data_IF_026213680140
#
_entry.id   IF_026213680140
#
_cell.length_a   1.000
_cell.length_b   1.000
_cell.length_c   1.000
_cell.angle_alpha   90.00
_cell.angle_beta   90.00
_cell.angle_gamma   90.00
#
_symmetry.space_group_name_H-M   'P 1'
#
loop_
_entity.id
_entity.type
_entity.pdbx_description
1 polymer ?
#
# COMPACT_ATOMS: atom_id res chain seq x y z
N UNK A 1 -13.81 -6.34 -19.91
CA UNK A 1 -13.85 -7.78 -20.68
C UNK A 1 -14.06 -7.14 -22.22
N UNK A 2 -13.40 -7.54 -22.99
CA UNK A 2 -13.55 -7.24 -24.19
C UNK A 2 -14.90 -7.98 -25.00
N UNK A 3 -15.62 -9.36 -23.49
CA UNK A 3 -16.64 -9.98 -24.51
C UNK A 3 -17.70 -10.16 -23.18
N UNK A 4 -17.76 -8.95 -22.39
CA UNK A 4 -19.19 -8.78 -21.72
C UNK A 4 -19.69 -7.29 -21.51
N UNK A 5 -21.11 -7.34 -22.00
CA UNK A 5 -21.84 -6.30 -22.13
C UNK A 5 -22.14 -5.72 -20.64
N UNK A 6 -21.20 -4.84 -20.25
CA UNK A 6 -21.00 -4.05 -18.58
C UNK A 6 -20.68 -3.70 -19.20
N UNK A 7 -21.74 -2.37 -18.67
CA UNK A 7 -20.65 -1.01 -18.33
C UNK A 7 -20.03 -0.42 -17.04
N UNK A 8 -18.91 -0.26 -17.19
CA UNK A 8 -18.53 -0.03 -15.96
C UNK A 8 -17.70 1.24 -15.67
N UNK A 9 -18.07 2.32 -14.63
CA UNK A 9 -18.06 3.13 -14.20
C UNK A 9 -17.16 3.44 -12.69
N UNK A 10 -15.67 4.44 -13.00
CA UNK A 10 -15.31 4.61 -12.09
C UNK A 10 -15.39 5.65 -10.94
N UNK A 11 -16.05 5.97 -9.67
CA UNK A 11 -16.40 6.84 -8.86
C UNK A 11 -15.17 6.95 -8.08
N UNK A 12 -14.31 8.14 -7.88
CA UNK A 12 -13.62 8.17 -6.80
C UNK A 12 -14.03 9.49 -5.89
N UNK A 13 -13.78 9.59 -4.62
CA UNK A 13 -14.13 10.45 -3.50
C UNK A 13 -12.98 10.19 -2.85
N UNK A 14 -13.02 11.65 -1.85
CA UNK A 14 -12.25 11.38 -0.65
C UNK A 14 -12.77 11.18 1.00
N UNK A 15 -11.87 10.76 1.47
CA UNK A 15 -12.88 10.80 3.38
C UNK A 15 -13.18 12.29 3.74
N UNK A 16 -12.53 13.05 3.27
CA UNK A 16 -12.81 14.95 3.80
C UNK A 16 -14.31 14.95 2.57
N UNK A 17 -15.17 14.41 1.95
CA UNK A 17 -16.15 15.17 1.66
C UNK A 17 -17.27 14.76 2.01
N UNK A 18 -18.00 15.47 2.28
CA UNK A 18 -19.97 15.08 2.60
C UNK A 18 -20.34 13.88 2.37
N UNK A 19 -20.52 13.03 3.09
CA UNK A 19 -20.99 11.82 2.90
C UNK A 19 -22.62 11.73 2.63
N UNK A 20 -23.40 12.56 2.58
CA UNK A 20 -24.42 12.77 2.50
C UNK A 20 -24.33 12.91 0.67
N UNK A 21 -24.09 13.62 0.21
CA UNK A 21 -23.13 14.19 -1.22
C UNK A 21 -22.57 13.11 -2.10
N UNK A 22 -21.75 12.30 -1.58
CA UNK A 22 -21.30 10.43 -1.82
C UNK A 22 -22.58 10.00 -2.37
N UNK A 23 -23.63 10.00 -1.01
CA UNK A 23 -24.74 8.85 -1.23
C UNK A 23 -25.43 9.22 -2.06
N UNK A 24 -25.83 10.56 -2.37
CA UNK A 24 -26.77 11.00 -3.26
C UNK A 24 -26.11 10.46 -4.61
N UNK A 25 -25.29 10.98 -5.07
CA UNK A 25 -23.96 10.77 -6.35
C UNK A 25 -23.96 9.09 -6.49
N UNK A 26 -23.60 8.07 -5.70
CA UNK A 26 -24.26 6.81 -5.94
C UNK A 26 -25.26 6.40 -6.21
N UNK A 27 -26.36 6.97 -5.69
CA UNK A 27 -27.49 6.76 -5.70
C UNK A 27 -27.96 6.71 -7.39
N UNK A 28 -27.77 8.10 -7.79
CA UNK A 28 -28.30 8.97 -9.20
C UNK A 28 -27.39 8.29 -10.46
N UNK A 29 -26.29 7.46 -10.12
CA UNK A 29 -25.48 6.59 -11.06
C UNK A 29 -26.52 5.44 -11.05
N UNK A 30 -27.44 4.54 -10.10
CA UNK A 30 -28.39 3.72 -10.41
C UNK A 30 -27.75 2.10 -11.07
N UNK A 31 -26.60 2.08 -10.76
CA UNK A 31 -25.47 0.84 -10.80
C UNK A 31 -26.25 -0.23 -10.10
N UNK A 32 -26.32 -1.33 -10.81
CA UNK A 32 -26.75 -2.60 -10.58
C UNK A 32 -26.19 -3.49 -9.50
N UNK A 33 -24.43 -3.13 -9.45
CA UNK A 33 -23.69 -3.62 -8.81
C UNK A 33 -22.71 -2.62 -8.49
N UNK A 34 -22.59 -1.92 -7.16
CA UNK A 34 -21.86 -1.73 -6.19
C UNK A 34 -20.21 -2.06 -5.64
N UNK A 35 -18.92 -2.12 -6.50
CA UNK A 35 -17.51 -2.60 -5.51
C UNK A 35 -16.69 -1.56 -4.82
N UNK A 36 -16.53 -1.57 -3.61
CA UNK A 36 -15.85 -0.97 -2.84
C UNK A 36 -14.36 -1.19 -2.16
N UNK A 37 -13.39 -0.33 -2.51
CA UNK A 37 -11.94 -0.27 -2.37
C UNK A 37 -11.86 -0.38 -0.60
N UNK A 38 -11.24 -1.20 -0.01
CA UNK A 38 -11.18 -0.92 1.21
C UNK A 38 -9.90 -0.95 1.88
N UNK A 39 -9.27 0.28 2.57
CA UNK A 39 -8.15 0.19 2.76
C UNK A 39 -8.59 1.32 4.25
N UNK A 40 -6.99 0.87 4.93
CA UNK A 40 -7.03 1.86 6.72
C UNK A 40 -7.13 2.64 6.63
N UNK A 41 -6.97 3.82 5.72
CA UNK A 41 -7.58 5.25 5.69
C UNK A 41 -9.13 5.24 5.47
N UNK A 42 -9.75 4.39 4.84
CA UNK A 42 -11.45 4.52 4.40
C UNK A 42 -12.47 3.89 5.13
N UNK A 43 -11.78 2.56 6.11
CA UNK A 43 -12.64 1.32 6.27
C UNK A 43 -13.75 2.06 7.02
N UNK A 44 -13.68 2.85 7.74
CA UNK A 44 -14.78 3.44 8.48
C UNK A 44 -15.90 4.05 8.19
N UNK A 45 -15.14 5.03 6.84
CA UNK A 45 -16.21 5.49 6.06
C UNK A 45 -17.12 4.63 4.69
N UNK A 46 -16.73 3.75 4.29
CA UNK A 46 -16.61 2.85 3.32
C UNK A 46 -18.09 2.05 4.44
N UNK A 47 -17.90 1.09 5.20
CA UNK A 47 -19.06 0.53 6.28
C UNK A 47 -20.20 1.11 6.31
N UNK A 48 -20.35 2.43 7.08
CA UNK A 48 -20.92 3.51 6.41
C UNK A 48 -22.23 3.55 6.00
N UNK A 49 -21.34 3.88 4.65
CA UNK A 49 -21.32 3.84 3.13
C UNK A 49 -22.34 3.27 2.70
N UNK A 50 -21.97 1.69 3.01
CA UNK A 50 -22.40 0.10 2.76
C UNK A 50 -24.17 -0.07 3.13
N UNK A 51 -24.18 0.34 4.40
CA UNK A 51 -24.86 0.53 5.33
C UNK A 51 -26.10 1.53 4.47
N UNK A 52 -25.48 2.76 4.63
CA UNK A 52 -26.75 3.36 3.95
C UNK A 52 -27.06 3.38 2.56
N UNK A 53 -25.81 3.05 1.64
CA UNK A 53 -26.54 2.59 0.10
C UNK A 53 -27.36 1.63 0.06
N UNK A 54 -27.57 0.81 0.87
CA UNK A 54 -28.45 -0.78 0.80
C UNK A 54 -29.62 -0.26 1.67
N UNK A 55 -30.05 1.13 2.54
CA UNK A 55 -31.00 0.99 2.73
C UNK A 55 -32.30 2.08 1.57
N UNK A 56 -30.90 2.73 0.77
CA UNK A 56 -32.08 3.48 -0.13
C UNK A 56 -32.36 2.66 -1.35
N UNK A 57 -30.93 1.95 -1.94
CA UNK A 57 -30.88 0.98 -3.13
C UNK A 57 -31.22 -0.57 -2.75
N UNK A 58 -32.48 -1.39 -2.23
CA UNK A 58 -32.58 -2.29 -1.67
C UNK A 58 -32.01 -3.74 -2.36
N UNK A 59 -32.06 -3.40 -3.41
CA UNK A 59 -31.50 -4.85 -4.80
C UNK A 59 -30.40 -4.36 -5.16
N UNK A 60 -29.44 -3.43 -4.91
CA UNK A 60 -27.95 -3.68 -4.99
C UNK A 60 -27.20 -4.55 -4.67
N UNK A 61 -26.53 -5.10 -5.95
CA UNK A 61 -24.82 -6.16 -4.82
C UNK A 61 -24.12 -5.02 -4.65
N UNK A 62 -23.88 -5.47 -3.69
CA UNK A 62 -22.42 -5.08 -2.99
C UNK A 62 -21.50 -6.02 -2.67
N UNK A 63 -20.24 -5.32 -3.34
CA UNK A 63 -18.85 -5.84 -2.92
C UNK A 63 -17.74 -5.00 -2.39
N UNK A 64 -16.90 -5.91 -1.66
CA UNK A 64 -15.81 -4.98 -1.24
C UNK A 64 -14.20 -5.98 -1.56
N UNK A 65 -13.27 -4.93 -1.26
CA UNK A 65 -12.12 -5.80 -1.51
C UNK A 65 -11.17 -4.56 -1.40
N UNK A 66 -9.70 -5.39 -1.02
CA UNK A 66 -8.53 -4.30 -0.59
C UNK A 66 -7.79 -5.08 0.46
N UNK A 67 -6.75 -4.87 0.80
CA UNK A 67 -6.41 -5.17 2.60
C UNK A 67 -6.97 -5.53 3.33
N UNK A 68 -8.10 -4.46 4.18
CA UNK A 68 -8.82 -3.96 5.24
C UNK A 68 -10.09 -5.28 5.69
N UNK A 69 -10.15 -5.49 4.47
CA UNK A 69 -11.52 -6.55 4.05
C UNK A 69 -11.00 -8.50 3.83
N UNK A 70 -9.36 -8.14 3.19
CA UNK A 70 -9.41 -9.90 2.48
C UNK A 70 -8.73 -10.36 3.45
N UNK A 71 -8.18 -10.31 4.99
CA UNK A 71 -7.95 -11.29 5.63
C UNK A 71 -8.47 -11.50 6.76
N UNK A 72 -10.12 -10.96 7.09
CA UNK A 72 -11.06 -11.13 7.97
C UNK A 72 -11.97 -11.14 7.00
N UNK A 73 -12.47 -11.42 5.73
CA UNK A 73 -13.88 -11.51 4.71
C UNK A 73 -14.58 -12.57 5.55
N UNK A 74 -14.63 -13.09 6.27
CA UNK A 74 -15.42 -13.67 7.45
C UNK A 74 -16.53 -13.21 8.02
N UNK A 75 -15.51 -12.32 8.97
CA UNK A 75 -15.98 -11.62 10.15
C UNK A 75 -16.21 -10.45 9.17
N UNK A 76 -15.63 -10.08 8.52
CA UNK A 76 -16.20 -8.68 7.83
C UNK A 76 -17.41 -9.11 6.88
N UNK A 77 -17.92 -10.17 6.65
CA UNK A 77 -19.27 -10.72 6.05
C UNK A 77 -20.45 -10.54 7.19
N UNK A 78 -19.81 -11.07 8.07
CA UNK A 78 -20.93 -11.31 9.97
C UNK A 78 -21.18 -10.30 10.33
N UNK A 79 -20.26 -9.06 10.20
CA UNK A 79 -20.38 -7.71 10.68
C UNK A 79 -21.33 -6.62 9.48
N UNK A 80 -21.25 -7.08 8.56
CA UNK A 80 -21.85 -6.22 7.77
C UNK A 80 -22.47 -6.99 6.34
N UNK A 81 -24.05 -7.53 7.13
CA UNK A 81 -25.17 -8.04 5.89
C UNK A 81 -25.88 -7.58 4.88
N UNK A 82 -24.95 -5.92 4.49
CA UNK A 82 -25.51 -5.84 3.23
C UNK A 82 -24.60 -6.12 2.18
N UNK A 83 -23.34 -6.78 2.72
CA UNK A 83 -22.41 -7.40 1.38
C UNK A 83 -22.69 -8.41 0.90
N UNK A 84 -23.43 -8.68 0.15
CA UNK A 84 -22.91 -9.75 -1.18
C UNK A 84 -21.77 -10.51 -0.22
N UNK A 85 -20.75 -10.30 -1.52
CA UNK A 85 -19.16 -10.85 -0.90
C UNK A 85 -17.81 -9.84 -0.59
N UNK A 86 -17.11 -10.78 -0.44
CA UNK A 86 -15.62 -10.07 -0.59
C UNK A 86 -14.63 -10.15 -1.55
N UNK A 87 -13.71 -9.74 -2.49
CA UNK A 87 -13.15 -10.03 -3.12
C UNK A 87 -11.36 -10.06 -2.12
N UNK A 88 -10.98 -11.17 -2.10
CA UNK A 88 -9.80 -11.07 -1.24
C UNK A 88 -8.04 -11.41 -2.58
N UNK A 89 -7.40 -10.25 -1.86
CA UNK A 89 -6.06 -10.23 -2.05
C UNK A 89 -6.18 -9.55 -3.82
N UNK A 90 -5.76 -9.80 -4.98
CA UNK A 90 -5.42 -8.88 -5.70
C UNK A 90 -6.77 -9.37 -7.07
N UNK A 91 -7.23 -7.83 -6.88
CA UNK A 91 -8.70 -7.72 -7.80
C UNK A 91 -9.16 -7.87 -9.15
N UNK A 92 -7.80 -7.85 -9.71
CA UNK A 92 -7.65 -7.66 -11.49
C UNK A 92 -8.95 -8.24 -11.82
N UNK A 93 -8.33 -9.92 -11.73
CA UNK A 93 -8.89 -11.06 -12.47
C UNK A 93 -10.08 -11.57 -11.73
N UNK A 94 -10.73 -11.31 -10.23
CA UNK A 94 -11.59 -11.63 -9.68
C UNK A 94 -12.64 -10.62 -10.17
N UNK A 95 -12.27 -9.56 -9.86
CA UNK A 95 -13.18 -8.31 -10.76
C UNK A 95 -13.79 -8.73 -11.56
N UNK A 96 -13.09 -8.77 -13.25
CA UNK A 96 -13.49 -9.25 -14.51
C UNK A 96 -14.06 -10.56 -14.31
N UNK A 97 -13.63 -11.59 -13.36
CA UNK A 97 -14.96 -12.96 -13.15
C UNK A 97 -16.08 -12.74 -12.72
N UNK A 98 -16.43 -11.82 -11.72
CA UNK A 98 -17.46 -11.03 -11.25
C UNK A 98 -18.57 -10.38 -12.28
N UNK A 99 -17.36 -9.63 -13.03
CA UNK A 99 -18.35 -8.88 -14.01
C UNK A 99 -19.10 -10.15 -15.55
N UNK A 100 -18.52 -11.27 -15.01
CA UNK A 100 -19.13 -12.05 -16.20
C UNK A 100 -20.52 -12.71 -15.44
N UNK A 101 -20.27 -13.12 -14.11
CA UNK A 101 -21.68 -13.76 -13.51
C UNK A 101 -22.60 -13.02 -13.79
N UNK A 102 -22.18 -11.44 -13.72
CA UNK A 102 -23.46 -10.16 -13.17
C UNK A 102 -23.56 -10.10 -14.26
N UNK A 103 -23.28 -10.15 -15.52
CA UNK A 103 -23.39 -9.46 -16.69
C UNK A 103 -24.25 -9.99 -17.09
N UNK A 104 -25.65 -8.97 -18.04
CA UNK A 104 -26.66 -9.95 -18.89
C UNK A 104 -25.78 -10.37 -20.24
N UNK A 105 -26.14 -10.93 -20.57
CA UNK A 105 -26.15 -12.08 -21.73
C UNK A 105 -25.19 -13.14 -21.41
N UNK A 106 -25.40 -14.17 -20.27
CA UNK A 106 -24.65 -15.05 -21.04
C UNK A 106 -25.67 -15.99 -20.23
N UNK A 107 -27.04 -16.72 -21.21
CA UNK A 107 -27.32 -17.31 -21.80
C UNK A 107 -26.41 -18.88 -21.62
N UNK A 108 -24.91 -18.61 -21.97
CA UNK A 108 -23.97 -19.57 -22.21
C UNK A 108 -22.68 -19.64 -21.11
N UNK A 109 -22.87 -18.51 -20.50
CA UNK A 109 -22.34 -18.58 -18.79
C UNK A 109 -22.29 -19.65 -17.87
N UNK A 110 -21.85 -20.49 -17.91
CA UNK A 110 -22.11 -21.74 -16.67
C UNK A 110 -21.18 -20.80 -15.65
N UNK A 111 -20.43 -20.13 -15.33
CA UNK A 111 -19.63 -19.71 -14.26
C UNK A 111 -20.48 -19.15 -13.41
N UNK A 112 -20.59 -19.70 -12.16
CA UNK A 112 -20.98 -19.66 -10.96
C UNK A 112 -19.88 -18.46 -9.90
N UNK A 113 -20.46 -18.10 -8.49
CA UNK A 113 -19.59 -17.75 -7.90
C UNK A 113 -19.08 -18.76 -6.81
N UNK A 114 -19.20 -20.14 -6.99
CA UNK A 114 -18.57 -21.41 -6.04
C UNK A 114 -17.32 -21.41 -7.32
N UNK A 115 -17.25 -21.04 -8.77
CA UNK A 115 -16.01 -21.42 -9.61
C UNK A 115 -14.95 -20.11 -9.25
N UNK A 116 -15.50 -19.26 -8.51
CA UNK A 116 -14.02 -17.83 -8.78
C UNK A 116 -13.27 -18.06 -7.16
N UNK A 117 -12.12 -18.12 -7.37
CA UNK A 117 -10.87 -18.29 -6.16
C UNK A 117 -10.67 -16.81 -6.20
N UNK A 118 -10.55 -16.20 -5.07
CA UNK A 118 -10.09 -15.20 -4.02
C UNK A 118 -11.51 -14.44 -3.82
N UNK A 119 -12.65 -15.27 -3.37
CA UNK A 119 -13.81 -14.59 -2.87
C UNK A 119 -14.15 -15.38 -1.46
N UNK A 120 -15.12 -14.59 -0.90
CA UNK A 120 -15.59 -14.83 -0.03
C UNK A 120 -17.24 -14.25 0.06
N UNK A 121 -18.79 -15.17 -0.11
CA UNK A 121 -19.56 -14.41 -0.43
C UNK A 121 -20.77 -15.08 0.59
N UNK A 122 -21.81 -14.38 0.32
CA UNK A 122 -23.23 -15.18 1.27
C UNK A 122 -24.08 -15.73 -0.09
N UNK A 123 -24.40 -17.14 0.74
CA UNK A 123 -25.10 -17.93 -0.14
C UNK A 123 -26.65 -17.59 0.20
N UNK A 124 -27.35 -18.12 -1.15
CA UNK A 124 -28.82 -18.03 -1.04
C UNK A 124 -29.07 -17.77 -0.10
N UNK A 125 -29.23 -19.23 0.89
CA UNK A 125 -29.61 -19.57 2.35
C UNK A 125 -28.89 -18.52 3.25
N UNK A 126 -28.14 -17.78 3.49
CA UNK A 126 -27.59 -16.95 4.19
C UNK A 126 -26.21 -17.74 4.77
N UNK A 127 -25.88 -18.78 4.68
CA UNK A 127 -24.46 -19.15 5.17
C UNK A 127 -23.17 -18.72 3.67
N UNK A 128 -22.42 -18.24 4.95
CA UNK A 128 -20.75 -17.58 4.10
C UNK A 128 -20.09 -18.93 3.84
N UNK A 129 -19.98 -18.60 2.11
CA UNK A 129 -19.02 -19.68 1.42
C UNK A 129 -17.82 -18.71 1.16
N UNK A 130 -16.99 -19.50 1.56
CA UNK A 130 -15.47 -18.91 1.38
C UNK A 130 -14.66 -19.99 0.18
N UNK A 131 -13.86 -19.36 -0.77
CA UNK A 131 -13.34 -19.71 -1.52
C UNK A 131 -11.88 -19.41 -1.83
N UNK A 132 -10.84 -20.80 -2.10
CA UNK A 132 -9.29 -20.38 -1.79
C UNK A 132 -8.97 -19.18 -2.58
N UNK A 133 -7.58 -18.80 -2.00
CA UNK A 133 -7.07 -17.10 -2.34
C UNK A 133 -6.80 -18.21 -3.93
N UNK A 134 -7.07 -16.98 -4.86
CA UNK A 134 -6.21 -17.16 -5.85
C UNK A 134 -5.00 -17.11 -6.25
N UNK A 135 -4.40 -18.11 -6.92
CA UNK A 135 -3.15 -17.88 -7.86
C UNK A 135 -2.67 -16.33 -8.39
N UNK A 136 -1.41 -15.68 -7.20
CA UNK A 136 -1.07 -14.50 -8.06
C UNK A 136 -0.82 -14.19 -9.87
N UNK A 137 -1.44 -12.88 -9.86
CA UNK A 137 -0.90 -13.15 -11.33
C UNK A 137 0.35 -12.77 -12.05
N UNK A 138 0.74 -12.78 -13.34
CA UNK A 138 1.85 -11.62 -14.02
C UNK A 138 1.15 -10.23 -13.86
N UNK A 139 2.26 -9.81 -13.47
CA UNK A 139 2.36 -8.24 -13.66
C UNK A 139 2.35 -7.74 -14.95
N UNK A 140 2.91 -8.46 -15.41
CA UNK A 140 2.64 -7.79 -17.25
C UNK A 140 1.34 -7.86 -17.64
N UNK A 141 0.32 -8.43 -17.13
CA UNK A 141 -1.06 -8.78 -17.81
C UNK A 141 -1.94 -7.35 -17.32
N UNK A 142 -1.74 -6.71 -16.24
CA UNK A 142 -2.03 -6.09 -16.04
C UNK A 142 -2.26 -4.31 -17.12
N UNK A 143 -3.13 -3.72 -17.42
CA UNK A 143 -3.13 -2.82 -18.16
C UNK A 143 -3.12 -1.32 -17.63
N UNK A 144 -2.02 -0.43 -18.42
CA UNK A 144 -1.21 0.76 -18.27
C UNK A 144 -3.01 1.37 -18.09
N UNK A 145 -3.01 2.10 -16.79
CA UNK A 145 -4.35 3.01 -16.70
C UNK A 145 -4.51 4.12 -17.09
N UNK A 146 -2.92 4.83 -17.21
CA UNK A 146 -3.11 6.19 -17.70
C UNK A 146 -3.23 7.34 -18.66
N UNK A 147 -4.05 6.69 -19.62
CA UNK A 147 -4.23 6.89 -21.03
C UNK A 147 -4.93 8.55 -21.43
N UNK A 148 -5.27 9.21 -19.66
CA UNK A 148 -5.82 10.71 -20.41
C UNK A 148 -5.09 11.11 -19.25
N UNK A 149 -4.69 11.77 -19.20
CA UNK A 149 -3.41 12.19 -18.27
C UNK A 149 -4.01 14.02 -17.76
N UNK A 150 -5.44 14.11 -18.35
CA UNK A 150 -6.23 15.18 -17.63
C UNK A 150 -7.23 14.99 -16.69
N UNK A 151 -7.80 13.67 -16.83
CA UNK A 151 -8.35 12.78 -15.42
C UNK A 151 -7.65 13.11 -14.19
N UNK A 152 -6.06 12.99 -14.30
CA UNK A 152 -4.54 13.00 -13.21
C UNK A 152 -4.29 14.39 -12.74
N UNK A 153 -4.97 15.50 -13.51
CA UNK A 153 -4.32 16.87 -12.96
C UNK A 153 -4.05 16.91 -11.78
N UNK A 154 -3.18 17.50 -10.86
CA UNK A 154 -2.44 18.03 -9.40
C UNK A 154 -3.26 16.91 -8.82
N UNK A 155 -2.97 15.17 -9.29
CA UNK A 155 -2.74 14.10 -8.63
C UNK A 155 -1.72 13.58 -8.29
N UNK A 156 -1.28 13.02 -7.43
CA UNK A 156 0.17 12.14 -7.57
C UNK A 156 -0.65 11.05 -8.52
N UNK A 157 0.42 10.57 -9.33
CA UNK A 157 0.49 8.88 -10.07
C UNK A 157 1.09 8.28 -9.65
N UNK A 158 0.64 7.16 -8.90
CA UNK A 158 0.94 5.82 -8.48
C UNK A 158 1.49 5.00 -9.56
N UNK A 159 2.64 4.02 -9.51
CA UNK A 159 2.84 3.27 -10.67
C UNK A 159 3.66 2.05 -9.78
N UNK A 160 3.72 0.96 -10.50
CA UNK A 160 3.78 -0.60 -10.11
C UNK A 160 4.43 -1.40 -10.87
N UNK A 161 6.20 -1.48 -10.87
CA UNK A 161 6.98 -2.30 -11.63
C UNK A 161 7.13 -3.74 -11.04
N UNK A 162 6.64 -3.80 -9.49
CA UNK A 162 6.66 -5.33 -8.84
C UNK A 162 5.76 -5.07 -7.91
N UNK A 163 5.59 -6.31 -7.42
CA UNK A 163 4.29 -6.75 -6.52
C UNK A 163 4.82 -7.84 -5.46
N UNK A 164 4.81 -7.55 -4.76
CA UNK A 164 5.14 -8.42 -3.16
C UNK A 164 6.92 -7.98 -2.95
N UNK A 165 7.04 -8.66 -1.35
CA UNK A 165 8.22 -8.09 -1.18
C UNK A 165 8.96 -9.42 -0.27
N UNK A 166 10.33 -9.78 -0.82
CA UNK A 166 11.26 -11.03 -0.10
C UNK A 166 11.56 -10.79 1.46
N UNK A 167 11.37 -9.72 1.96
CA UNK A 167 11.13 -9.58 3.72
C UNK A 167 10.25 -9.99 4.52
N UNK A 168 10.34 -10.46 5.86
CA UNK A 168 9.44 -10.86 6.44
C UNK A 168 9.11 -10.02 8.06
N UNK A 169 9.35 -8.76 7.63
CA UNK A 169 8.63 -7.70 8.67
C UNK A 169 7.44 -8.01 9.16
N UNK A 170 7.59 -8.38 10.65
CA UNK A 170 6.36 -8.81 11.69
C UNK A 170 5.20 -7.76 11.63
N UNK A 171 5.13 -6.58 11.46
CA UNK A 171 4.83 -5.26 11.09
C UNK A 171 3.98 -4.99 10.14
N UNK A 172 4.44 -5.89 8.81
CA UNK A 172 4.01 -5.37 7.33
C UNK A 172 2.68 -6.47 6.72
N UNK A 173 2.24 -5.93 6.24
CA UNK A 173 1.43 -7.08 5.10
C UNK A 173 1.90 -6.89 4.12
N UNK A 174 2.76 -6.44 3.36
CA UNK A 174 3.67 -7.31 1.94
C UNK A 174 4.71 -7.65 2.69
N UNK A 175 4.86 -8.53 3.51
CA UNK A 175 5.66 -9.72 3.99
C UNK A 175 4.71 -10.80 3.90
N UNK A 176 3.78 -11.08 3.90
CA UNK A 176 2.53 -11.90 3.68
C UNK A 176 3.21 -12.62 2.07
N UNK A 177 2.69 -11.51 1.24
CA UNK A 177 3.15 -12.43 -0.22
C UNK A 177 4.20 -12.38 -0.38
N UNK A 178 5.03 -13.89 -0.64
CA UNK A 178 6.33 -13.27 -0.83
C UNK A 178 6.75 -13.90 -2.64
N UNK A 179 5.65 -13.86 -3.22
CA UNK A 179 6.21 -14.42 -4.79
C UNK A 179 6.34 -12.88 -5.29
N UNK A 180 7.54 -12.59 -5.26
CA UNK A 180 7.94 -11.28 -5.89
C UNK A 180 8.04 -11.95 -7.79
N UNK A 181 6.76 -10.51 -8.26
CA UNK A 181 6.74 -10.67 -9.81
C UNK A 181 7.38 -8.89 -9.98
N UNK A 182 7.82 -9.09 -10.93
CA UNK A 182 8.38 -8.31 -11.62
C UNK A 182 7.32 -7.99 -12.88
N UNK A 183 7.19 -6.46 -13.62
CA UNK A 183 6.54 -6.39 -15.31
C UNK A 183 7.81 -6.29 -15.67
N UNK A 184 7.37 -6.81 -17.05
CA UNK A 184 8.20 -6.78 -17.72
C UNK A 184 9.02 -5.32 -18.37
N UNK A 185 10.32 -5.04 -18.64
CA UNK A 185 10.90 -3.81 -18.55
C UNK A 185 10.46 -3.43 -19.75
N UNK A 186 10.12 -4.04 -20.75
CA UNK A 186 9.60 -3.15 -21.99
C UNK A 186 8.10 -2.05 -21.99
N UNK A 187 7.09 -2.78 -21.12
CA UNK A 187 6.00 -2.21 -20.67
C UNK A 187 6.37 -1.22 -19.86
N UNK A 188 7.46 -1.18 -18.91
CA UNK A 188 8.11 -0.30 -18.01
C UNK A 188 8.55 1.09 -18.40
N UNK A 189 9.53 0.64 -19.48
CA UNK A 189 10.12 2.07 -20.36
C UNK A 189 8.74 2.46 -21.34
N UNK A 190 8.04 1.76 -21.73
CA UNK A 190 7.13 2.53 -22.47
C UNK A 190 5.84 3.18 -21.67
N UNK A 191 5.98 2.55 -20.36
CA UNK A 191 5.03 3.30 -19.27
C UNK A 191 5.72 4.93 -18.55
N UNK A 192 6.91 4.75 -18.09
CA UNK A 192 7.64 5.87 -18.03
C UNK A 192 8.20 7.01 -18.83
N UNK A 193 8.38 6.42 -20.67
CA UNK A 193 8.44 7.49 -21.27
C UNK A 193 6.65 8.28 -21.91
N UNK A 194 5.84 7.55 -21.60
CA UNK A 194 4.49 8.44 -21.27
C UNK A 194 4.37 9.05 -20.35
N UNK A 195 4.75 8.85 -18.89
CA UNK A 195 5.09 9.89 -17.97
C UNK A 195 5.67 11.00 -18.22
N UNK A 196 7.13 10.54 -18.52
CA UNK A 196 8.16 11.98 -18.93
C UNK A 196 7.47 12.82 -20.57
N UNK A 197 6.98 12.36 -21.43
CA UNK A 197 6.40 12.97 -22.65
C UNK A 197 5.18 13.92 -22.18
N UNK A 198 5.00 13.60 -21.07
CA UNK A 198 3.62 14.31 -20.96
C UNK A 198 4.05 15.64 -19.51
N UNK A 199 5.25 15.05 -19.07
CA UNK A 199 5.75 16.04 -17.66
C UNK A 199 4.98 16.28 -16.87
N UNK A 200 4.67 14.64 -16.60
CA UNK A 200 3.99 14.42 -14.82
C UNK A 200 4.90 15.06 -13.84
N UNK A 201 4.46 15.69 -12.87
CA UNK A 201 5.58 15.99 -12.09
C UNK A 201 5.93 15.20 -11.07
N UNK A 202 5.17 14.26 -11.00
CA UNK A 202 5.53 13.24 -9.67
C UNK A 202 4.97 11.88 -10.00
N UNK A 203 5.96 11.12 -10.11
CA UNK A 203 5.43 9.52 -10.28
C UNK A 203 5.84 8.84 -8.85
N UNK A 204 5.06 8.43 -8.29
CA UNK A 204 5.51 7.54 -6.76
C UNK A 204 5.50 5.92 -7.18
N UNK A 205 6.65 5.21 -6.86
CA UNK A 205 6.31 3.72 -7.20
C UNK A 205 5.75 3.40 -5.94
N UNK A 206 5.01 2.55 -5.95
CA UNK A 206 4.60 1.36 -4.92
C UNK A 206 5.02 0.51 -4.93
N UNK A 207 6.04 -0.41 -5.10
CA UNK A 207 7.12 -1.13 -5.30
C UNK A 207 7.53 -1.07 -3.55
N UNK A 208 7.27 -2.24 -2.84
CA UNK A 208 7.64 -2.26 -1.48
C UNK A 208 9.12 -2.38 -1.11
N UNK A 209 9.63 -2.74 -1.87
CA UNK A 209 11.60 -2.56 -1.54
C UNK A 209 12.21 -2.70 -3.36
N UNK A 210 12.42 -1.64 -3.82
CA UNK A 210 12.05 -0.97 -5.27
C UNK A 210 13.50 -2.12 -5.73
N UNK A 211 14.37 -1.71 -4.88
CA UNK A 211 15.82 -2.30 -5.39
C UNK A 211 16.43 -3.42 -4.61
N UNK A 212 14.96 -4.60 -4.52
CA UNK A 212 15.59 -5.78 -4.30
C UNK A 212 16.02 -6.93 -5.06
N UNK A 213 15.83 -6.19 -6.44
CA UNK A 213 16.36 -6.80 -7.79
C UNK A 213 17.16 -5.50 -8.29
N UNK A 214 18.50 -5.81 -8.44
CA UNK A 214 19.25 -4.93 -8.67
C UNK A 214 19.28 -4.54 -10.22
N UNK A 215 19.31 -5.72 -11.09
CA UNK A 215 19.46 -5.45 -12.89
C UNK A 215 18.11 -4.73 -12.74
N UNK A 216 16.97 -4.56 -11.93
CA UNK A 216 15.50 -4.29 -12.63
C UNK A 216 15.90 -2.70 -12.38
N UNK A 217 16.10 -2.83 -10.46
CA UNK A 217 16.11 -1.08 -10.36
C UNK A 217 17.42 -0.19 -11.44
N UNK A 218 18.50 -0.78 -11.84
CA UNK A 218 19.39 -0.55 -12.70
C UNK A 218 18.67 0.59 -13.87
N UNK A 219 18.17 -0.96 -14.71
CA UNK A 219 17.70 -0.48 -16.23
C UNK A 219 16.86 0.54 -16.04
N UNK A 220 15.75 0.89 -14.89
CA UNK A 220 14.88 1.65 -14.47
C UNK A 220 15.48 3.32 -14.64
N UNK A 221 16.92 3.34 -13.33
CA UNK A 221 17.68 4.23 -13.00
C UNK A 221 17.91 4.94 -14.33
N UNK A 222 18.82 3.67 -15.10
CA UNK A 222 19.53 4.35 -16.12
C UNK A 222 18.65 4.80 -17.39
N UNK A 223 17.29 4.21 -17.46
CA UNK A 223 16.13 4.66 -18.27
C UNK A 223 15.60 6.46 -18.05
N UNK A 224 15.32 6.39 -16.66
CA UNK A 224 15.06 7.60 -15.93
C UNK A 224 15.76 8.50 -16.59
N UNK A 225 17.27 8.14 -16.12
CA UNK A 225 18.57 9.33 -16.27
C UNK A 225 18.81 9.85 -17.67
N UNK A 226 18.41 8.98 -18.94
CA UNK A 226 18.93 8.89 -19.88
C UNK A 226 17.80 9.74 -20.87
N UNK A 227 16.56 9.69 -19.95
CA UNK A 227 15.19 10.39 -20.63
C UNK A 227 14.74 10.89 -20.23
N UNK A 228 15.54 11.98 -18.71
CA UNK A 228 14.87 13.23 -18.09
C UNK A 228 14.54 13.95 -18.79
N UNK A 229 13.41 14.73 -18.57
CA UNK A 229 12.99 15.87 -19.26
C UNK A 229 13.03 17.20 -18.49
N UNK A 230 13.77 17.30 -16.92
CA UNK A 230 13.70 18.54 -16.26
C UNK A 230 12.87 18.60 -15.35
N UNK A 231 11.66 17.67 -15.08
CA UNK A 231 10.65 17.95 -14.45
C UNK A 231 10.22 17.15 -13.73
N UNK A 232 9.96 15.49 -14.43
CA UNK A 232 9.33 14.62 -13.99
C UNK A 232 10.29 14.36 -12.53
N UNK A 233 9.95 14.09 -11.24
CA UNK A 233 10.31 13.61 -10.06
C UNK A 233 9.55 11.97 -9.76
N UNK A 234 10.80 11.45 -9.50
CA UNK A 234 10.42 9.76 -9.27
C UNK A 234 10.83 9.17 -7.89
N UNK A 235 9.68 8.80 -7.53
CA UNK A 235 9.97 8.43 -5.58
C UNK A 235 9.94 7.00 -5.23
N UNK A 236 10.55 6.57 -4.76
CA UNK A 236 11.40 4.73 -4.23
C UNK A 236 11.21 4.92 -2.96
N UNK A 237 10.39 3.23 -2.85
CA UNK A 237 10.90 2.87 -1.27
C UNK A 237 12.07 1.69 -1.83
N UNK A 238 12.98 2.17 -1.09
CA UNK A 238 14.46 1.33 -1.29
C UNK A 238 14.80 0.82 0.30
N UNK A 239 15.59 -0.40 0.45
CA UNK A 239 16.46 -1.00 1.42
C UNK A 239 17.90 -0.16 1.14
N UNK A 240 18.35 0.67 1.85
CA UNK A 240 19.61 1.26 1.62
C UNK A 240 20.50 0.49 1.96
N UNK A 241 21.14 -0.79 2.52
CA UNK A 241 21.33 -1.84 3.02
C UNK A 241 21.66 -2.46 1.84
N UNK A 242 20.81 -2.66 1.05
CA UNK A 242 21.22 -3.10 -0.13
C UNK A 242 21.85 -2.29 -2.20
N UNK A 243 21.91 -1.10 -1.66
CA UNK A 243 22.63 -0.55 -2.57
C UNK A 243 23.68 -1.09 -3.02
N UNK A 244 24.17 -1.30 -4.18
CA UNK A 244 25.85 -1.59 -4.99
C UNK A 244 26.32 -0.18 -5.10
N UNK A 245 27.50 -0.41 -5.14
CA UNK A 245 28.69 0.66 -5.10
C UNK A 245 28.30 1.47 -7.27
N UNK A 246 27.49 0.50 -7.97
CA UNK A 246 27.00 0.52 -8.95
C UNK A 246 25.73 2.12 -9.19
N UNK A 247 24.83 1.27 -8.19
CA UNK A 247 23.65 1.77 -7.91
C UNK A 247 23.84 3.40 -7.10
N UNK A 248 24.84 3.44 -6.52
CA UNK A 248 25.00 4.84 -5.72
C UNK A 248 25.97 5.33 -6.37
N UNK A 249 27.00 4.88 -7.36
CA UNK A 249 27.32 6.08 -8.20
C UNK A 249 26.59 6.60 -9.29
N UNK A 250 25.13 5.64 -9.91
CA UNK A 250 24.24 6.14 -10.83
C UNK A 250 23.20 7.20 -10.53
N UNK A 251 23.29 6.83 -9.17
CA UNK A 251 22.41 8.16 -8.37
C UNK A 251 22.60 9.31 -8.02
N UNK A 252 24.21 8.98 -7.61
CA UNK A 252 24.55 10.34 -7.49
C UNK A 252 25.09 11.08 -8.93
N UNK A 253 24.83 10.93 -9.89
CA UNK A 253 25.21 11.67 -11.36
C UNK A 253 23.52 12.13 -11.53
N UNK A 254 22.90 11.61 -11.51
CA UNK A 254 21.32 12.42 -11.12
C UNK A 254 21.25 14.07 -11.43
N UNK A 255 20.38 14.56 -12.02
CA UNK A 255 20.02 15.84 -11.57
C UNK A 255 19.16 16.20 -9.98
N UNK A 256 19.58 17.29 -9.27
CA UNK A 256 18.73 17.42 -8.49
C UNK A 256 16.98 17.43 -8.74
N UNK A 257 16.26 16.85 -7.93
CA UNK A 257 14.76 16.44 -8.07
C UNK A 257 14.33 15.30 -9.16
N UNK A 258 15.35 14.38 -9.51
CA UNK A 258 14.82 13.58 -10.58
C UNK A 258 14.08 12.19 -10.28
N UNK A 259 15.18 12.21 -8.79
CA UNK A 259 14.99 11.12 -8.15
C UNK A 259 14.41 11.43 -6.14
N UNK A 260 13.75 11.13 -5.35
CA UNK A 260 13.76 10.79 -3.83
C UNK A 260 13.60 9.33 -3.60
N UNK A 261 14.40 8.97 -2.50
CA UNK A 261 14.47 7.89 -1.38
C UNK A 261 13.59 7.62 -0.52
N UNK A 262 12.52 6.43 -0.07
CA UNK A 262 11.98 6.79 1.00
C UNK A 262 12.87 5.18 1.46
N UNK A 263 13.95 5.93 2.63
CA UNK A 263 14.58 4.55 3.61
C UNK A 263 13.91 4.10 4.75
N UNK A 264 13.09 3.30 4.79
CA UNK A 264 12.49 2.44 6.32
C UNK A 264 13.52 2.31 7.20
N UNK A 265 14.05 2.65 8.15
CA UNK A 265 15.43 2.08 9.17
C UNK A 265 14.08 1.60 10.33
N UNK A 266 13.28 2.43 10.89
CA UNK A 266 11.88 2.02 11.35
C UNK A 266 12.71 2.16 12.98
N UNK A 267 13.81 1.52 13.44
CA UNK A 267 14.84 1.17 14.38
C UNK A 267 16.40 1.14 14.47
N UNK A 268 17.02 1.10 15.51
CA UNK A 268 18.32 0.84 15.36
C UNK A 268 18.95 -0.25 16.82
N UNK A 269 17.79 -0.56 17.13
CA UNK A 269 18.05 -1.67 18.55
C UNK A 269 17.90 -2.61 17.85
N UNK A 270 19.15 -3.40 18.38
CA UNK A 270 19.30 -4.90 17.32
C UNK A 270 18.70 -5.74 18.09
N UNK A 271 18.13 -6.07 19.30
CA UNK A 271 16.45 -6.60 20.06
C UNK A 271 15.38 -6.69 18.93
N UNK A 272 15.15 -5.09 18.71
CA UNK A 272 13.92 -4.91 18.08
C UNK A 272 14.11 -4.85 16.53
N UNK A 273 15.19 -4.50 16.27
CA UNK A 273 15.57 -5.24 14.81
C UNK A 273 14.95 -6.54 14.64
N UNK A 274 15.63 -7.48 15.20
CA UNK A 274 15.23 -9.03 15.35
C UNK A 274 14.02 -9.43 15.60
N UNK A 275 13.49 -8.93 16.17
CA UNK A 275 12.01 -9.39 16.76
C UNK A 275 11.14 -9.38 16.14
N UNK A 276 11.29 -7.90 15.18
CA UNK A 276 10.51 -7.58 14.05
C UNK A 276 10.49 -8.17 12.84
N UNK A 277 11.48 -9.52 12.96
CA UNK A 277 12.21 -10.18 11.81
C UNK A 277 12.84 -9.21 10.06
N UNK A 278 13.63 -8.16 10.39
CA UNK A 278 13.54 -7.19 10.23
C UNK A 278 15.22 -7.75 9.47
N UNK A 279 15.20 -7.81 8.57
CA UNK A 279 16.68 -7.47 7.88
C UNK A 279 17.10 -6.58 7.15
N UNK A 280 18.30 -6.08 8.15
CA UNK A 280 18.93 -4.57 7.49
C UNK A 280 20.51 -4.50 8.27
N UNK A 281 21.35 -3.58 7.59
CA UNK A 281 22.50 -3.49 8.26
C UNK A 281 23.24 -2.39 8.49
N UNK A 282 22.48 -1.94 9.90
CA UNK A 282 22.47 -0.38 10.01
C UNK A 282 23.90 -0.05 9.53
N UNK A 283 24.91 -0.35 9.59
CA UNK A 283 26.25 0.48 9.44
C UNK A 283 26.56 0.42 7.88
N UNK A 284 25.88 -0.59 7.44
CA UNK A 284 25.92 -0.45 5.38
C UNK A 284 24.69 0.96 5.32
N UNK A 285 23.51 1.04 5.81
CA UNK A 285 22.72 1.89 5.41
C UNK A 285 23.17 3.71 6.23
N UNK A 286 24.20 3.45 7.13
CA UNK A 286 24.51 4.56 7.44
C UNK A 286 25.57 5.34 6.18
N UNK A 287 26.74 4.54 6.05
CA UNK A 287 27.50 4.38 5.17
C UNK A 287 26.72 4.87 3.56
N UNK A 288 25.49 4.24 3.35
CA UNK A 288 25.11 4.35 1.84
C UNK A 288 24.14 5.90 1.68
N UNK A 289 23.79 5.68 3.07
CA UNK A 289 22.52 7.41 3.07
C UNK A 289 24.43 8.53 3.32
N UNK A 290 24.94 8.26 3.79
CA UNK A 290 25.99 9.99 3.85
C UNK A 290 26.68 9.50 2.40
N UNK A 291 27.24 8.51 1.92
CA UNK A 291 27.74 8.37 0.11
C UNK A 291 26.91 9.33 -0.72
N UNK A 292 25.42 9.21 -0.93
CA UNK A 292 24.59 9.82 -1.41
C UNK A 292 24.27 11.10 -0.71
N UNK A 293 24.31 11.64 0.54
CA UNK A 293 24.28 12.90 0.81
C UNK A 293 25.19 13.94 0.42
N UNK A 294 26.93 13.49 -0.03
CA UNK A 294 27.78 14.05 -0.27
C UNK A 294 27.42 15.01 -1.19
N UNK A 295 26.75 14.19 -2.51
CA UNK A 295 26.44 14.75 -3.76
C UNK A 295 25.08 16.33 -3.43
N UNK A 296 24.51 16.22 -2.47
CA UNK A 296 23.66 16.54 -2.33
C UNK A 296 22.04 16.88 -3.40
N UNK A 297 22.58 15.86 -4.31
CA UNK A 297 21.23 15.99 -5.54
C UNK A 297 19.93 14.80 -4.99
N UNK A 298 19.69 14.11 -4.14
CA UNK A 298 19.37 13.25 -3.70
C UNK A 298 18.53 13.77 -2.53
N UNK A 299 17.20 13.96 -2.85
CA UNK A 299 16.21 14.14 -1.29
C UNK A 299 16.38 12.62 -0.23
N UNK A 300 16.53 12.24 0.25
CA UNK A 300 16.45 11.39 1.49
C UNK A 300 15.42 11.37 2.63
N UNK A 301 14.36 10.50 2.29
CA UNK A 301 13.50 10.22 3.71
C UNK A 301 13.46 9.21 4.68
N UNK A 302 13.45 9.65 5.83
CA UNK A 302 14.31 8.21 6.67
C UNK A 302 13.18 8.19 7.59
N UNK A 303 12.59 6.69 7.81
CA UNK A 303 11.52 6.39 8.65
C UNK A 303 11.85 5.81 10.09
N UNK A 304 11.47 6.36 11.34
CA UNK A 304 11.45 5.76 12.19
C UNK A 304 10.16 5.12 13.19
N UNK A 305 9.33 4.21 13.68
CA UNK A 305 8.68 3.17 13.80
C UNK A 305 8.39 3.43 15.52
N UNK A 306 7.51 4.26 16.14
CA UNK A 306 7.62 4.38 17.64
C UNK A 306 6.55 3.00 18.17
N UNK A 307 7.02 2.16 19.30
CA UNK A 307 6.38 1.10 19.75
C UNK A 307 6.85 -0.34 19.15
N UNK A 308 7.32 -0.63 18.87
CA UNK A 308 8.13 -2.02 18.09
C UNK A 308 8.26 -2.50 19.57
N UNK A 309 8.24 -4.05 19.42
CA UNK A 309 8.68 -4.77 20.30
C UNK A 309 9.77 -4.66 21.10
N UNK A 310 10.22 -5.03 22.34
CA UNK A 310 11.88 -4.83 22.59
C UNK A 310 11.96 -3.14 22.94
N UNK A 311 11.22 -2.50 22.54
CA UNK A 311 11.92 -0.54 22.34
C UNK A 311 10.91 0.07 23.23
N UNK A 312 11.52 0.30 24.55
CA UNK A 312 11.41 1.27 25.60
C UNK A 312 11.91 3.34 25.13
N UNK A 313 11.10 3.48 25.55
CA UNK A 313 11.58 5.51 25.10
C UNK A 313 12.87 5.75 25.52
N UNK A 314 14.01 5.11 26.32
CA UNK A 314 15.00 5.83 25.90
C UNK A 314 15.93 5.40 25.04
N UNK A 315 15.64 3.74 24.68
CA UNK A 315 15.67 3.20 23.32
C UNK A 315 15.40 3.54 22.37
N UNK A 316 13.93 3.86 22.01
CA UNK A 316 13.99 5.31 21.05
C UNK A 316 14.84 6.22 20.91
N UNK A 317 14.94 7.00 21.76
CA UNK A 317 15.45 8.26 21.53
C UNK A 317 16.55 8.05 21.10
N UNK A 318 17.61 6.72 21.83
CA UNK A 318 18.40 6.94 20.94
C UNK A 318 18.49 6.46 19.04
N UNK A 319 17.33 6.00 19.07
CA UNK A 319 17.22 5.46 17.51
C UNK A 319 16.61 6.75 16.93
N UNK A 320 15.99 7.57 17.27
CA UNK A 320 15.96 8.68 17.14
C UNK A 320 17.53 9.61 16.53
N UNK A 321 17.71 9.94 18.18
CA UNK A 321 19.46 10.63 17.59
C UNK A 321 20.41 9.68 16.58
N UNK A 322 20.32 8.61 16.28
CA UNK A 322 21.38 7.45 15.53
C UNK A 322 20.48 8.15 14.40
N UNK A 323 19.45 8.10 13.99
CA UNK A 323 18.80 8.31 12.27
C UNK A 323 18.71 9.72 11.86
N UNK A 324 18.83 10.78 13.08
CA UNK A 324 19.13 11.84 13.07
C UNK A 324 20.50 12.59 12.76
N UNK A 325 21.01 11.65 13.41
CA UNK A 325 22.86 12.20 13.00
C UNK A 325 23.02 11.47 11.69
N UNK A 326 22.23 10.76 11.05
CA UNK A 326 22.43 10.93 9.18
C UNK A 326 22.07 11.92 8.68
N UNK A 327 21.99 13.30 9.09
CA UNK A 327 20.88 13.49 8.27
C UNK A 327 20.15 14.35 7.01
N UNK A 328 19.16 13.07 7.48
CA UNK A 328 17.87 13.05 6.56
C UNK A 328 17.81 14.27 5.86
N UNK A 329 17.29 14.45 4.76
CA UNK A 329 16.50 15.75 4.02
C UNK A 329 14.77 15.70 4.54
N UNK A 330 14.67 14.32 4.82
CA UNK A 330 13.24 14.48 6.05
C UNK A 330 13.32 13.09 6.66
N UNK A 331 12.81 13.43 7.97
CA UNK A 331 12.72 12.52 8.87
C UNK A 331 11.03 12.18 9.19
N UNK A 332 10.91 10.75 9.41
CA UNK A 332 9.24 10.72 9.47
C UNK A 332 9.26 9.72 11.07
N UNK A 333 8.56 10.52 11.68
CA UNK A 333 8.56 9.62 12.71
C UNK A 333 6.80 9.23 12.89
N UNK A 334 6.99 7.43 12.91
CA UNK A 334 5.50 6.81 12.92
C UNK A 334 5.38 6.30 14.34
N UNK A 335 3.93 5.79 13.91
CA UNK A 335 3.79 4.62 15.23
C UNK A 335 3.10 3.50 15.15
N UNK A 336 3.74 2.21 15.76
CA UNK A 336 3.27 1.37 15.05
C UNK A 336 1.53 1.16 15.14
N UNK A 337 1.41 0.37 13.91
CA UNK A 337 0.01 0.05 12.94
C UNK A 337 -0.35 -1.70 13.26
N UNK A 338 -1.22 -2.03 14.32
CA UNK A 338 -1.42 -3.22 14.99
C UNK A 338 -2.51 -3.65 13.52
N UNK A 339 -1.72 -4.30 11.77
CA UNK A 339 -2.43 -4.54 10.55
C UNK A 339 -3.30 -6.06 10.55
N UNK A 340 -4.24 -5.76 10.27
CA UNK A 340 -5.30 -7.01 10.38
C UNK A 340 -4.22 -8.27 9.27
N UNK A 341 -4.03 -9.33 9.78
CA UNK A 341 -3.20 -10.71 9.29
C UNK A 341 -2.24 -10.39 9.25
N UNK A 342 -1.52 -9.32 9.94
CA UNK A 342 0.24 -9.17 10.04
C UNK A 342 0.10 -10.19 11.71
N UNK A 343 1.40 -10.34 11.17
CA UNK A 343 2.16 -11.26 12.31
C UNK A 343 2.22 -10.50 14.06
N UNK A 344 2.00 -9.19 13.79
CA UNK A 344 2.11 -8.35 14.72
C UNK A 344 0.76 -8.44 15.69
N UNK A 345 -0.28 -8.59 14.65
CA UNK A 345 -1.36 -8.87 15.42
C UNK A 345 -1.87 -10.08 16.06
N UNK A 346 -0.54 -11.21 15.55
CA UNK A 346 -0.78 -12.93 16.08
C UNK A 346 0.32 -12.31 17.79
N UNK A 347 1.09 -12.12 17.79
CA UNK A 347 2.16 -11.14 18.96
C UNK A 347 1.34 -10.32 19.50
N UNK A 348 0.03 -10.18 19.77
CA UNK A 348 -0.65 -9.14 20.60
C UNK A 348 -0.64 -9.03 22.04
N UNK A 349 -1.02 -10.75 21.70
CA UNK A 349 -1.10 -10.85 23.83
C UNK A 349 0.45 -10.92 24.47
N UNK A 350 1.23 -11.28 23.55
CA UNK A 350 2.47 -11.84 24.17
C UNK A 350 3.33 -10.36 24.88
N UNK A 351 2.87 -9.41 23.48
CA UNK A 351 3.62 -8.09 23.83
C UNK A 351 3.01 -7.23 24.05
N UNK A 352 1.67 -7.60 24.87
CA UNK A 352 1.08 -6.82 25.58
C UNK A 352 0.43 -5.34 25.21
N UNK A 353 0.51 -5.62 23.29
CA UNK A 353 -0.27 -4.22 23.14
C UNK A 353 -1.37 -4.23 22.84
N UNK A 354 -1.92 -2.83 23.30
CA UNK A 354 -2.55 -2.07 23.35
C UNK A 354 -3.03 -0.98 22.03
N UNK A 355 -4.29 -1.13 21.53
CA UNK A 355 -4.27 -0.68 19.79
C UNK A 355 -5.92 0.08 19.99
N UNK A 356 -5.95 1.37 19.21
CA UNK A 356 -7.14 1.70 18.71
C UNK A 356 -7.87 0.77 18.14
N UNK A 357 -9.04 0.39 18.10
CA UNK A 357 -9.80 -1.02 17.99
C UNK A 357 -10.36 -0.53 16.34
N UNK A 358 -10.30 0.82 16.02
CA UNK A 358 -10.82 1.68 14.62
C UNK A 358 -9.36 1.38 14.32
N UNK A 359 -9.36 1.84 12.59
CA UNK A 359 -8.16 2.34 11.67
C UNK A 359 -7.70 3.72 11.96
N UNK A 360 -6.56 3.60 12.07
CA UNK A 360 -5.17 2.84 11.57
C UNK A 360 -4.81 1.61 12.53
N UNK A 361 -5.52 1.78 13.78
CA UNK A 361 -5.33 0.52 14.82
C UNK A 361 -3.96 1.09 14.96
N UNK A 362 -3.60 2.04 15.32
CA UNK A 362 -2.52 2.54 15.84
C UNK A 362 -2.11 2.19 17.54
N UNK A 363 -1.17 1.74 17.68
CA UNK A 363 -0.64 1.67 18.93
C UNK A 363 -1.26 2.80 20.31
N UNK A 364 -1.66 1.93 21.36
CA UNK A 364 -1.52 3.12 22.59
C UNK A 364 -0.48 2.58 23.39
N UNK A 365 -0.10 1.17 23.84
CA UNK A 365 0.86 0.79 24.69
C UNK A 365 1.37 -0.13 24.20
N UNK A 366 2.45 -0.76 24.47
CA UNK A 366 3.37 -2.02 24.77
C UNK A 366 3.77 -2.58 25.86
N UNK A 367 4.14 -4.02 26.05
CA UNK A 367 4.73 -4.24 27.16
C UNK A 367 6.32 -3.22 27.44
N UNK A 368 6.59 -2.44 26.67
CA UNK A 368 7.87 -1.76 26.93
C UNK A 368 7.83 -0.28 26.74
N UNK A 369 6.70 0.13 26.03
CA UNK A 369 6.32 1.27 25.50
C UNK A 369 4.89 1.58 26.61
N UNK A 370 4.82 2.35 27.74
CA UNK A 370 3.26 2.71 28.54
C UNK A 370 3.07 3.67 27.52
N UNK A 371 1.70 4.35 27.68
CA UNK A 371 0.79 4.91 27.24
C UNK A 371 1.02 6.59 27.13
N UNK A 372 2.03 7.01 28.52
CA UNK A 372 2.70 8.26 28.54
C UNK A 372 3.82 8.70 28.01
N UNK A 373 4.44 8.08 27.48
CA UNK A 373 5.55 7.95 26.81
C UNK A 373 5.10 7.74 25.16
N UNK A 374 3.77 7.14 25.15
CA UNK A 374 3.47 7.38 23.99
C UNK A 374 3.19 8.73 22.95
N UNK A 375 2.44 9.37 24.78
CA UNK A 375 2.28 10.89 24.60
C UNK A 375 3.02 11.85 24.26
N UNK A 376 4.22 11.19 24.88
CA UNK A 376 5.72 12.07 24.81
C UNK A 376 6.01 12.12 23.66
N UNK A 377 6.14 10.97 22.40
CA UNK A 377 6.26 11.01 21.37
C UNK A 377 5.85 11.60 20.26
N UNK A 378 4.21 11.59 20.80
CA UNK A 378 3.65 12.16 19.87
C UNK A 378 3.86 13.64 19.78
N UNK A 379 3.93 14.15 20.75
CA UNK A 379 4.45 15.75 20.90
C UNK A 379 5.98 15.86 19.73
N UNK A 380 6.67 14.88 20.21
CA UNK A 380 8.18 14.58 19.31
C UNK A 380 7.37 14.85 17.66
N UNK A 381 6.56 13.71 17.57
CA UNK A 381 6.24 13.74 15.88
C UNK A 381 5.68 15.24 15.46
N UNK A 382 4.78 15.89 15.87
CA UNK A 382 4.81 16.97 15.54
C UNK A 382 5.15 17.95 15.60
N UNK A 383 6.35 17.83 15.87
CA UNK A 383 7.45 18.73 16.26
C UNK A 383 8.64 18.51 14.87
N UNK A 384 8.88 17.06 14.59
CA UNK A 384 9.50 16.81 13.32
C UNK A 384 8.89 17.03 12.28
N UNK A 385 7.26 17.30 12.17
CA UNK A 385 6.52 17.60 10.79
C UNK A 385 6.32 19.04 10.51
N UNK A 386 7.00 19.69 11.56
CA UNK A 386 7.21 20.96 11.54
C UNK A 386 8.79 22.09 10.85
N UNK A 387 9.62 21.05 11.63
CA UNK A 387 11.03 21.59 11.26
C UNK A 387 11.61 20.55 10.39
#
# INVERSE_FOLDING_TARGET
>A
PQDVNVQIELAEYTINQNRDEILKDIYRRQAEMICFSCYIWNLDYVESMIRDVKKVMKDVIIWAGGPEVSYDSRETLGRLPELTGVMKGEGEKTFAKLCKVYGKHSETSELSLEQIDGITFRCPDGTICERPWRVPMDLSEVPFVYHDMKKFENKIIYYETSRGCPFSCSYCLSSIDKQLRFRSLDLVFNELQFFLDHKVPQVKFVDRTFNCKHDHAMAIWKYIQEHDNGITNFHFEVAADLLNDEEIRLIRQMRPGLIQLEIGVQSTNTDTIREIRRTMRLEEVREHVARIKEKGNIHQHLDLIAGLPYEDIKSFRKSFDDVYSMRPDQLQLGFLKVLKGSYMQEMQQEYELRYKDEPPYEVLSTKWLPYSDVIELKGIEEMVEIY
#
